data_IF_953534473947
#
_entry.id   IF_953534473947
#
_cell.length_a   1.000
_cell.length_b   1.000
_cell.length_c   1.000
_cell.angle_alpha   90.00
_cell.angle_beta   90.00
_cell.angle_gamma   90.00
#
_symmetry.space_group_name_H-M   'P 1'
#
loop_
_entity.id
_entity.type
_entity.pdbx_description
1 polymer ?
#
# COMPACT_ATOMS: atom_id res chain seq x y z
N UNK A 1 -7.19 -3.60 9.15
CA UNK A 1 -6.16 -3.55 8.34
C UNK A 1 -4.41 -2.14 8.77
N UNK A 2 -5.46 -1.29 9.74
CA UNK A 2 -4.58 -0.37 9.96
C UNK A 2 -3.45 -1.09 11.10
N UNK A 3 -4.18 -1.70 12.33
CA UNK A 3 -3.44 -2.16 13.77
C UNK A 3 -2.46 -3.11 12.83
N UNK A 4 -2.28 -3.86 11.45
CA UNK A 4 -1.70 -5.08 11.13
C UNK A 4 -0.86 -4.23 10.33
N UNK A 5 -0.63 -3.36 10.11
CA UNK A 5 0.07 -2.04 9.37
C UNK A 5 1.08 -1.54 10.15
N UNK A 6 0.38 -1.28 11.09
CA UNK A 6 1.32 -0.60 12.45
C UNK A 6 2.05 -1.69 12.79
N UNK A 7 1.56 -3.01 13.24
CA UNK A 7 2.53 -3.67 13.56
C UNK A 7 3.80 -4.01 12.73
N UNK A 8 3.40 -4.32 11.49
CA UNK A 8 4.32 -4.64 10.33
C UNK A 8 5.61 -3.48 10.55
N UNK A 9 5.07 -2.20 10.41
CA UNK A 9 6.02 -1.14 10.40
C UNK A 9 6.42 -1.22 11.78
N UNK A 10 5.92 -1.76 13.05
CA UNK A 10 6.71 -1.52 14.20
C UNK A 10 7.99 -2.58 14.25
N UNK A 11 7.46 -3.87 13.66
CA UNK A 11 8.88 -5.09 12.86
C UNK A 11 9.90 -4.19 12.67
N UNK A 12 10.20 -3.03 12.06
CA UNK A 12 11.45 -2.52 11.43
C UNK A 12 12.12 -3.47 10.30
N UNK A 13 11.57 -3.79 9.49
CA UNK A 13 11.75 -4.67 8.42
C UNK A 13 12.08 -3.72 7.07
N UNK A 14 13.19 -3.57 6.67
CA UNK A 14 13.45 -3.00 5.42
C UNK A 14 12.36 -2.84 4.47
N UNK A 15 11.44 -3.75 4.23
CA UNK A 15 10.57 -3.11 3.33
C UNK A 15 9.26 -3.99 3.66
N UNK A 16 8.21 -3.34 2.89
CA UNK A 16 7.16 -3.76 3.71
C UNK A 16 5.97 -3.85 1.90
N UNK A 17 6.01 -5.14 1.23
CA UNK A 17 5.06 -5.40 0.37
C UNK A 17 3.84 -6.12 0.87
N UNK A 18 2.60 -5.37 0.19
CA UNK A 18 1.09 -5.88 0.66
C UNK A 18 0.89 -6.50 -0.70
N UNK A 19 0.44 -7.61 -0.43
CA UNK A 19 -0.23 -8.68 -1.46
C UNK A 19 -1.37 -8.38 -1.80
N UNK A 20 -2.18 -8.07 -3.07
CA UNK A 20 -3.36 -7.88 -3.92
C UNK A 20 -3.85 -8.78 -4.57
N UNK A 21 -2.74 -9.45 -4.57
CA UNK A 21 -3.85 -10.90 -5.48
C UNK A 21 -4.89 -11.63 -5.09
N UNK A 22 -5.60 -11.48 -3.88
CA UNK A 22 -7.20 -11.67 -3.20
C UNK A 22 -7.50 -10.53 -3.50
N UNK A 23 -7.36 -9.61 -3.65
CA UNK A 23 -7.83 -8.06 -3.49
C UNK A 23 -8.68 -7.53 -5.00
N UNK A 24 -10.14 -7.89 -4.17
CA UNK A 24 -11.34 -7.67 -5.39
C UNK A 24 -11.57 -6.08 -5.68
N UNK A 25 -11.45 -4.93 -4.26
CA UNK A 25 -12.34 -4.07 -4.13
C UNK A 25 -10.90 -3.17 -3.37
N UNK A 26 -11.16 -1.71 -3.76
CA UNK A 26 -10.30 -0.95 -2.64
C UNK A 26 -11.26 0.24 -3.13
N UNK A 27 -11.48 1.23 -1.90
CA UNK A 27 -12.04 2.19 -2.06
C UNK A 27 -10.86 3.54 -1.90
N UNK A 28 -11.34 4.92 -1.70
CA UNK A 28 -10.94 5.92 -1.09
C UNK A 28 -10.59 5.44 0.37
N UNK A 29 -11.00 4.73 1.22
CA UNK A 29 -10.80 5.13 2.31
C UNK A 29 -9.80 4.11 3.20
N UNK A 30 -9.90 2.40 2.30
CA UNK A 30 -8.04 2.06 1.64
C UNK A 30 -7.31 2.13 1.43
N UNK A 31 -7.97 3.17 0.22
CA UNK A 31 -6.16 4.03 -0.50
C UNK A 31 -5.68 5.20 0.40
N UNK A 32 -6.86 5.51 1.42
CA UNK A 32 -5.93 6.77 2.50
C UNK A 32 -5.16 5.77 3.61
N UNK A 33 -5.68 4.56 4.32
CA UNK A 33 -4.93 3.60 5.22
C UNK A 33 -3.58 3.47 4.65
N UNK A 34 -3.24 3.16 3.22
CA UNK A 34 -2.30 2.81 2.43
C UNK A 34 -1.04 3.64 2.28
N UNK A 35 -1.65 5.35 1.94
CA UNK A 35 -0.93 6.29 2.04
C UNK A 35 -0.26 6.45 3.41
N UNK A 36 -0.97 6.79 4.80
CA UNK A 36 -0.92 6.92 5.28
C UNK A 36 0.76 5.63 5.83
N UNK A 37 0.51 4.36 5.63
CA UNK A 37 1.42 3.57 5.97
C UNK A 37 2.50 4.22 5.36
N UNK A 38 2.52 4.63 4.00
CA UNK A 38 3.53 4.75 3.16
C UNK A 38 4.43 5.85 3.59
N UNK A 39 3.49 6.97 4.30
CA UNK A 39 4.27 8.40 4.81
C UNK A 39 5.05 7.86 5.80
N UNK A 40 4.36 6.90 6.96
CA UNK A 40 5.09 6.70 7.79
C UNK A 40 6.23 5.96 7.93
N UNK A 41 6.02 4.47 6.92
CA UNK A 41 7.27 3.67 6.57
C UNK A 41 8.43 4.55 5.76
N UNK A 42 7.80 5.61 5.18
CA UNK A 42 9.32 6.82 4.21
C UNK A 42 9.90 7.37 5.80
N UNK A 43 8.87 7.84 6.46
CA UNK A 43 10.04 8.93 7.58
C UNK A 43 11.15 7.56 8.58
N UNK A 44 10.75 6.66 8.62
CA UNK A 44 11.01 5.09 9.10
C UNK A 44 12.33 4.48 8.15
N UNK A 45 12.76 5.09 7.13
CA UNK A 45 13.82 4.84 6.12
C UNK A 45 13.16 3.36 5.58
N UNK A 46 11.90 2.80 5.95
CA UNK A 46 11.46 1.76 5.49
C UNK A 46 10.76 1.87 4.16
N UNK A 47 10.96 0.69 3.47
CA UNK A 47 10.45 1.04 1.41
C UNK A 47 8.71 -0.15 2.03
N UNK A 48 7.64 0.80 1.27
CA UNK A 48 6.26 0.29 1.43
C UNK A 48 5.72 0.66 0.00
N UNK A 49 5.58 -0.51 -0.37
CA UNK A 49 4.21 -0.72 -1.82
C UNK A 49 3.00 -1.70 -1.56
N UNK A 50 2.63 -2.18 -2.44
CA UNK A 50 1.42 -2.68 -3.19
C UNK A 50 1.92 -3.32 -4.18
N UNK A 51 1.44 -5.30 -4.20
CA UNK A 51 2.39 -5.84 -5.36
C UNK A 51 1.06 -6.70 -5.78
N UNK A 52 0.73 -7.01 -6.98
CA UNK A 52 -0.34 -8.66 -7.78
C UNK A 52 -1.16 -7.76 -7.76
N UNK A 53 -1.67 -6.17 -8.17
CA UNK A 53 -2.85 -5.82 -8.52
C UNK A 53 -3.42 -6.28 -9.81
N UNK A 54 -4.33 -7.30 -9.09
CA UNK A 54 -5.21 -8.01 -10.24
C UNK A 54 -6.13 -7.27 -10.97
N UNK A 55 -6.98 -6.52 -10.32
CA UNK A 55 -8.25 -6.14 -10.41
C UNK A 55 -8.20 -4.60 -11.22
N UNK A 56 -8.70 -4.59 -12.81
CA UNK A 56 -8.75 -3.12 -12.80
C UNK A 56 -9.21 -1.90 -12.56
N UNK A 57 -10.43 -2.32 -11.93
CA UNK A 57 -10.84 -1.39 -10.73
C UNK A 57 -9.98 -0.52 -9.63
N UNK A 58 -9.15 -1.46 -8.86
CA UNK A 58 -8.08 -1.32 -8.04
C UNK A 58 -7.17 -0.85 -8.95
N UNK A 59 -6.64 -1.27 -10.38
CA UNK A 59 -5.47 -0.20 -10.68
C UNK A 59 -5.82 1.11 -11.22
N UNK A 60 -7.15 1.12 -11.56
CA UNK A 60 -7.76 2.66 -12.13
C UNK A 60 -8.04 3.21 -10.87
N UNK A 61 -8.13 2.88 -10.10
CA UNK A 61 -8.57 4.06 -8.35
C UNK A 61 -6.79 4.37 -8.40
N UNK A 62 -5.73 3.67 -8.36
CA UNK A 62 -4.51 3.84 -8.09
C UNK A 62 -3.90 5.49 -9.23
N UNK A 63 -4.68 4.74 -10.34
CA UNK A 63 -4.05 5.77 -11.53
C UNK A 63 -4.77 7.10 -11.66
N UNK A 64 -6.12 6.92 -11.52
CA UNK A 64 -6.67 8.30 -11.37
C UNK A 64 -6.97 8.75 -9.85
N UNK A 65 -6.05 8.43 -9.09
CA UNK A 65 -5.82 9.46 -7.70
C UNK A 65 -4.32 9.44 -8.16
N UNK A 66 -3.63 9.23 -8.77
CA UNK A 66 -1.87 9.99 -9.02
C UNK A 66 -1.60 9.03 -7.99
N UNK A 67 -1.50 7.99 -7.45
CA UNK A 67 -0.94 7.06 -6.43
C UNK A 67 -0.47 5.71 -6.85
N UNK A 68 -0.15 5.94 -8.80
CA UNK A 68 0.48 4.33 -9.51
C UNK A 68 1.72 4.45 -8.79
N UNK A 69 2.49 5.47 -8.12
CA UNK A 69 3.91 5.10 -7.59
C UNK A 69 3.97 4.11 -6.07
N UNK A 70 2.89 3.80 -5.36
CA UNK A 70 2.13 2.72 -4.65
C UNK A 70 2.22 1.23 -4.95
N UNK A 71 1.86 1.40 -6.23
CA UNK A 71 1.89 0.16 -7.68
C UNK A 71 3.00 0.02 -8.00
N UNK A 72 4.37 0.18 -7.40
CA UNK A 72 5.48 -0.52 -7.76
C UNK A 72 6.48 -0.58 -6.49
N UNK A 73 6.89 -1.83 -6.44
CA UNK A 73 7.78 -1.62 -5.45
C UNK A 73 8.98 -1.04 -5.84
N UNK A 74 10.13 -0.40 -5.28
CA UNK A 74 10.44 0.84 -5.34
C UNK A 74 11.33 0.51 -6.98
#
# INVERSE_FOLDING_TARGET
MQDALDEALAAGVPCIDVDFSHVTFCDCAGLTVLLRARADARQRGICFGVCKVRTTQVKSLFTTTGTDTLVAGP
#
